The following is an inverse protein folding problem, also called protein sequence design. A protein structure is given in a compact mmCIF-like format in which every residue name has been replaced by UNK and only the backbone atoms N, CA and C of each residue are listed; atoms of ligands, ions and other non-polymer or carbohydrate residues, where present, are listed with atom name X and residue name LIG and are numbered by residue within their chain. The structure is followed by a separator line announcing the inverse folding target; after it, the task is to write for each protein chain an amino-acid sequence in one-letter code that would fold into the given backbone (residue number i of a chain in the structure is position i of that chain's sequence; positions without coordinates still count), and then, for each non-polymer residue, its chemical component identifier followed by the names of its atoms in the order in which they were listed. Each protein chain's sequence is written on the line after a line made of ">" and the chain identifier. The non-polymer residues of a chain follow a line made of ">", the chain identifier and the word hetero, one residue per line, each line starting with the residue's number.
data_IF_469924160943
#
_entry.id   IF_469924160943
#
_cell.length_a   1.000
_cell.length_b   1.000
_cell.length_c   1.000
_cell.angle_alpha   90.00
_cell.angle_beta   90.00
_cell.angle_gamma   90.00
#
_symmetry.space_group_name_H-M   'P 1'
#
loop_
_entity.id
_entity.type
_entity.pdbx_description
1 polymer ?
#
# COMPACT_ATOMS: atom_id res chain seq x y z
N UNK A 1 23.22 1.94 6.17
CA UNK A 1 22.88 1.53 4.83
C UNK A 1 21.46 1.22 4.79
N UNK A 2 21.12 1.42 3.82
CA UNK A 2 19.40 1.08 3.57
C UNK A 2 19.32 -0.05 2.82
N UNK A 3 21.00 -1.16 2.61
CA UNK A 3 20.65 -1.93 2.23
C UNK A 3 20.23 -3.71 2.75
N UNK A 4 20.24 -3.20 4.23
CA UNK A 4 19.94 -3.87 4.91
C UNK A 4 18.60 -4.30 5.23
N UNK A 5 17.54 -3.64 4.58
CA UNK A 5 16.38 -4.02 4.61
C UNK A 5 16.37 -5.11 3.67
N UNK A 6 15.43 -5.86 3.85
CA UNK A 6 15.30 -7.48 2.94
C UNK A 6 15.07 -7.05 1.45
N UNK A 7 15.95 -7.26 0.54
CA UNK A 7 15.38 -6.74 -0.98
C UNK A 7 15.40 -7.45 -1.84
N UNK A 8 14.47 -8.72 -1.30
CA UNK A 8 13.71 -10.02 -1.80
C UNK A 8 12.32 -9.53 -2.58
N UNK A 9 11.53 -7.81 -1.51
CA UNK A 9 10.36 -7.78 -2.15
C UNK A 9 9.17 -8.28 -1.60
N UNK A 10 7.82 -7.52 -2.16
CA UNK A 10 6.63 -7.91 -1.39
C UNK A 10 6.36 -9.66 -1.75
N UNK A 11 6.48 -10.42 -1.53
CA UNK A 11 5.92 -11.62 -1.79
C UNK A 11 4.60 -11.97 -1.68
N UNK A 12 3.84 -12.86 -2.24
CA UNK A 12 2.26 -12.80 -2.27
C UNK A 12 1.82 -12.83 -0.59
N UNK A 13 2.80 -14.18 -0.10
CA UNK A 13 2.33 -14.25 1.20
C UNK A 13 2.17 -12.73 2.39
N UNK A 14 3.01 -11.74 1.82
CA UNK A 14 2.80 -11.01 2.71
C UNK A 14 1.78 -9.75 2.43
N UNK A 15 1.22 -9.93 0.98
CA UNK A 15 0.08 -8.98 0.22
C UNK A 15 -1.20 -9.76 1.36
N UNK A 16 -1.27 -11.48 1.42
CA UNK A 16 -2.20 -11.92 1.65
C UNK A 16 -2.82 -11.43 3.17
N UNK A 17 -1.26 -11.35 3.73
CA UNK A 17 -1.81 -11.24 5.16
C UNK A 17 -2.17 -9.55 5.55
N UNK A 18 -1.69 -8.85 4.15
CA UNK A 18 -2.36 -7.34 4.71
C UNK A 18 -3.85 -7.42 4.33
N UNK A 19 -4.17 -8.07 3.52
CA UNK A 19 -5.59 -8.60 2.83
C UNK A 19 -6.39 -8.91 4.09
N UNK A 20 -5.96 -9.95 4.85
CA UNK A 20 -6.25 -11.24 5.92
C UNK A 20 -6.53 -9.78 7.32
N UNK A 21 -5.12 -8.86 7.66
CA UNK A 21 -5.88 -7.94 8.45
C UNK A 21 -6.50 -7.32 8.44
N UNK A 22 -7.22 -6.30 7.06
CA UNK A 22 -7.53 -5.44 7.37
C UNK A 22 -9.04 -6.40 6.91
N UNK A 23 -8.94 -7.63 6.32
CA UNK A 23 -10.46 -7.98 6.61
C UNK A 23 -11.03 -8.21 8.14
N UNK A 24 -10.01 -8.56 9.00
CA UNK A 24 -10.00 -8.97 10.74
C UNK A 24 -10.70 -7.67 11.15
N UNK A 25 -9.94 -6.45 11.05
CA UNK A 25 -10.16 -5.28 11.46
C UNK A 25 -11.43 -5.07 11.16
N UNK A 26 -11.46 -4.72 9.95
CA UNK A 26 -12.92 -4.07 9.35
C UNK A 26 -14.16 -5.23 10.39
N UNK A 27 -14.00 -6.02 10.33
CA UNK A 27 -14.94 -7.31 10.66
C UNK A 27 -15.09 -7.21 12.24
N UNK A 28 -13.96 -7.01 13.45
CA UNK A 28 -14.34 -7.10 14.43
C UNK A 28 -14.53 -5.13 14.90
N UNK A 29 -14.25 -4.49 13.74
CA UNK A 29 -15.03 -3.03 14.46
C UNK A 29 -16.44 -2.29 13.57
N UNK A 30 -17.02 -3.74 12.79
CA UNK A 30 -18.14 -2.71 12.14
C UNK A 30 -18.92 -3.68 12.72
N UNK A 31 -18.72 -4.26 13.70
CA UNK A 31 -20.46 -5.43 14.13
C UNK A 31 -20.32 -5.49 15.71
N UNK A 32 -21.04 -4.73 15.83
CA UNK A 32 -21.46 -4.50 17.64
C UNK A 32 -21.80 -5.47 18.53
N UNK A 33 -20.79 -5.46 19.52
CA UNK A 33 -20.73 -6.35 20.57
C UNK A 33 -22.40 -6.45 21.11
N UNK A 34 -23.07 -8.08 21.53
CA UNK A 34 -23.94 -8.11 22.24
C UNK A 34 -23.66 -8.14 24.04
N UNK A 35 -24.80 -8.15 24.61
CA UNK A 35 -24.44 -8.10 25.97
C UNK A 35 -23.46 -9.44 26.69
N UNK A 36 -23.66 -10.27 25.68
CA UNK A 36 -22.79 -11.35 25.91
C UNK A 36 -21.44 -11.48 25.69
N UNK A 37 -21.25 -10.47 24.88
CA UNK A 37 -19.48 -10.27 24.49
C UNK A 37 -19.13 -10.87 23.84
N UNK A 38 -19.43 -12.03 23.24
CA UNK A 38 -19.13 -13.10 22.29
C UNK A 38 -19.95 -12.58 20.55
N UNK A 39 -18.99 -12.98 19.55
CA UNK A 39 -19.75 -13.19 18.85
C UNK A 39 -18.84 -13.99 17.81
N UNK A 40 -19.74 -14.65 16.58
CA UNK A 40 -19.34 -15.32 15.74
C UNK A 40 -19.55 -14.55 14.29
N UNK A 41 -18.06 -14.78 13.46
CA UNK A 41 -17.50 -13.48 12.65
C UNK A 41 -17.22 -15.26 11.75
N UNK A 42 -18.09 -14.88 10.60
CA UNK A 42 -17.48 -15.97 9.53
C UNK A 42 -17.72 -14.86 8.47
N UNK A 43 -16.05 -14.83 7.93
CA UNK A 43 -15.14 -13.95 6.89
C UNK A 43 -14.61 -15.13 5.90
N UNK A 44 -15.25 -14.70 4.75
CA UNK A 44 -14.63 -14.92 3.41
C UNK A 44 -13.73 -14.13 3.07
N UNK A 45 -11.85 -14.86 2.36
CA UNK A 45 -10.82 -13.61 2.36
C UNK A 45 -9.93 -14.44 0.85
N UNK A 46 -9.94 -13.53 -0.13
CA UNK A 46 -9.78 -13.97 -1.25
C UNK A 46 -7.59 -13.73 -0.78
N UNK A 47 -7.34 -15.09 -1.04
CA UNK A 47 -5.82 -15.29 -1.14
C UNK A 47 -4.87 -15.52 -1.97
N UNK A 48 -3.88 -15.32 -2.50
CA UNK A 48 -3.05 -15.93 -3.88
C UNK A 48 -2.59 -17.11 -3.61
N UNK A 49 -2.06 -17.76 -1.86
CA UNK A 49 -1.25 -18.54 -1.71
C UNK A 49 -2.45 -19.38 -1.09
N UNK A 50 -3.36 -19.73 -1.66
CA UNK A 50 -4.18 -20.81 -1.32
C UNK A 50 -3.63 -21.82 -0.34
N UNK A 51 -3.00 -22.71 -0.94
CA UNK A 51 -2.55 -24.03 -0.58
C UNK A 51 -1.83 -23.67 0.74
N UNK A 52 -0.89 -22.36 1.03
CA UNK A 52 -0.79 -22.10 2.64
C UNK A 52 -1.29 -21.53 3.67
N UNK A 53 -2.38 -21.22 3.09
CA UNK A 53 -3.65 -20.40 4.24
C UNK A 53 -4.28 -22.01 4.27
N UNK A 54 -4.60 -22.71 3.46
CA UNK A 54 -5.25 -23.81 4.29
C UNK A 54 -4.76 -24.67 4.79
N UNK A 55 -3.42 -24.63 5.19
CA UNK A 55 -2.59 -25.94 6.22
C UNK A 55 -3.64 -25.70 7.46
N UNK A 56 -3.52 -26.96 7.73
CA UNK A 56 -4.34 -26.82 9.18
C UNK A 56 -3.53 -26.24 10.62
N UNK A 57 -2.10 -26.56 10.67
CA UNK A 57 -1.30 -25.94 11.43
C UNK A 57 -1.30 -24.03 11.12
N UNK A 58 -1.69 -23.63 9.95
CA UNK A 58 -1.67 -21.88 9.51
C UNK A 58 -3.12 -21.31 10.27
N UNK A 59 -4.52 -22.70 9.90
CA UNK A 59 -6.05 -22.05 10.31
C UNK A 59 -5.76 -22.15 11.82
N UNK A 60 -5.23 -23.55 12.35
CA UNK A 60 -5.25 -23.15 13.76
C UNK A 60 -4.61 -22.58 14.84
N UNK A 61 -3.81 -21.85 14.27
CA UNK A 61 -2.98 -20.77 15.26
C UNK A 61 -3.46 -19.44 14.58
N UNK A 62 -3.83 -19.28 13.09
CA UNK A 62 -5.20 -17.73 13.08
C UNK A 62 -6.43 -18.15 14.00
N UNK A 63 -6.63 -18.95 14.13
CA UNK A 63 -8.18 -19.16 15.10
C UNK A 63 -7.67 -19.31 16.61
N UNK A 64 -6.53 -19.27 16.75
CA UNK A 64 -6.31 -19.43 18.40
C UNK A 64 -5.85 -17.82 18.93
N UNK A 65 -5.08 -17.13 18.14
CA UNK A 65 -4.95 -15.68 18.27
C UNK A 65 -5.94 -15.08 17.75
N UNK A 66 -6.78 -15.31 16.93
CA UNK A 66 -8.06 -14.45 17.02
C UNK A 66 -9.19 -14.54 18.59
N UNK A 67 -9.11 -15.30 18.55
CA UNK A 67 -9.92 -16.01 20.03
C UNK A 67 -9.41 -14.81 20.62
N UNK A 68 -8.46 -15.83 21.07
CA UNK A 68 -7.51 -14.89 22.26
C UNK A 68 -7.66 -12.85 22.33
N UNK A 69 -7.17 -12.81 20.96
CA UNK A 69 -7.24 -11.27 21.17
C UNK A 69 -8.82 -10.39 20.80
N UNK A 70 -9.70 -11.25 20.75
CA UNK A 70 -11.11 -10.74 20.27
C UNK A 70 -11.84 -11.50 21.54
N UNK A 71 -11.89 -12.10 22.11
CA UNK A 71 -12.93 -13.42 22.68
C UNK A 71 -13.59 -13.15 21.53
N UNK A 72 -13.82 -13.46 20.05
CA UNK A 72 -14.96 -13.88 19.49
C UNK A 72 -14.52 -15.30 18.73
N UNK A 73 -15.94 -16.34 18.61
CA UNK A 73 -15.38 -17.26 17.54
C UNK A 73 -15.54 -16.69 16.35
N UNK A 74 -14.33 -16.99 15.53
CA UNK A 74 -14.12 -16.78 13.93
C UNK A 74 -14.13 -18.01 13.27
N UNK A 75 -14.60 -17.73 12.16
CA UNK A 75 -14.48 -18.95 10.52
C UNK A 75 -14.07 -18.21 9.46
N UNK A 76 -12.56 -18.47 9.12
CA UNK A 76 -12.48 -18.10 8.30
C UNK A 76 -12.56 -19.15 6.52
N UNK A 77 -12.45 -18.93 6.05
CA UNK A 77 -12.61 -19.16 4.95
C UNK A 77 -11.76 -18.45 3.78
N UNK A 78 -11.08 -19.27 3.08
CA UNK A 78 -10.11 -19.05 2.33
C UNK A 78 -10.57 -19.56 0.24
N UNK A 79 -10.50 -18.27 -0.05
CA UNK A 79 -10.45 -18.45 -1.50
C UNK A 79 -9.71 -18.10 -2.44
N UNK A 80 -9.32 -19.05 -3.79
CA UNK A 80 -8.20 -18.62 -4.51
C UNK A 80 -8.77 -17.05 -5.12
N UNK A 81 -7.42 -16.08 -4.78
CA UNK A 81 -7.57 -14.98 -5.35
C UNK A 81 -7.59 -14.75 -6.74
N UNK A 82 -8.45 -14.14 -7.72
CA UNK A 82 -8.82 -14.00 -9.22
C UNK A 82 -7.30 -13.19 -10.05
N UNK A 83 -6.92 -12.14 -9.04
CA UNK A 83 -5.86 -11.16 -9.47
C UNK A 83 -4.76 -11.88 -8.93
N UNK A 84 -3.14 -11.50 -9.19
CA UNK A 84 -1.92 -11.67 -8.49
C UNK A 84 -1.95 -10.52 -7.48
N UNK A 85 -0.96 -10.46 -6.73
CA UNK A 85 -0.73 -9.43 -5.67
C UNK A 85 -0.04 -7.51 -6.71
N UNK A 86 -0.95 -7.04 -6.50
CA UNK A 86 -0.71 -5.90 -7.02
C UNK A 86 0.75 -5.16 -6.45
N UNK A 87 1.28 -5.91 -5.38
CA UNK A 87 2.46 -5.58 -4.70
C UNK A 87 3.30 -6.09 -4.94
N UNK A 88 4.75 -6.11 -5.77
CA UNK A 88 5.81 -7.08 -6.32
C UNK A 88 5.50 -7.09 -8.28
N UNK A 89 4.33 -6.70 -8.60
CA UNK A 89 4.71 -6.53 -9.86
C UNK A 89 5.03 -5.26 -9.86
N UNK A 90 6.01 -5.08 -11.45
CA UNK A 90 6.96 -3.84 -11.09
C UNK A 90 6.03 -2.87 -10.53
N UNK A 91 6.80 -2.08 -10.04
CA UNK A 91 5.85 -0.36 -9.72
C UNK A 91 5.76 0.15 -11.04
N UNK A 92 4.45 0.73 -11.08
CA UNK A 92 3.78 0.94 -12.38
C UNK A 92 4.57 2.45 -12.42
N UNK A 93 5.15 2.33 -13.40
CA UNK A 93 6.00 3.32 -14.26
C UNK A 93 5.00 4.61 -13.85
N UNK A 94 5.34 5.63 -13.61
CA UNK A 94 4.42 7.27 -13.28
C UNK A 94 4.12 7.33 -14.59
N UNK A 95 2.92 7.47 -15.38
CA UNK A 95 3.22 7.54 -16.80
C UNK A 95 3.25 9.15 -16.72
N UNK A 96 4.46 9.64 -17.30
CA UNK A 96 4.25 11.33 -17.92
C UNK A 96 3.40 11.73 -18.99
N UNK A 97 2.50 11.01 -19.37
CA UNK A 97 1.93 11.70 -21.04
C UNK A 97 2.96 11.67 -22.35
N UNK A 98 4.27 12.14 -21.91
CA UNK A 98 5.34 12.46 -22.18
C UNK A 98 6.83 11.96 -22.45
N UNK A 99 7.12 11.39 -22.87
CA UNK A 99 8.90 10.77 -22.89
C UNK A 99 9.46 12.02 -22.02
N UNK A 100 10.46 12.42 -20.84
CA UNK A 100 11.12 13.46 -20.49
C UNK A 100 12.24 13.36 -20.72
N UNK A 101 13.19 14.07 -21.16
CA UNK A 101 14.50 14.28 -21.01
C UNK A 101 15.46 14.14 -20.31
N UNK A 102 15.25 15.16 -19.04
CA UNK A 102 16.08 15.24 -18.09
C UNK A 102 15.24 15.47 -16.52
N UNK A 103 15.79 15.38 -15.64
CA UNK A 103 15.00 15.57 -14.33
C UNK A 103 15.78 16.62 -13.85
N UNK A 104 15.48 17.59 -13.09
CA UNK A 104 15.59 19.09 -11.87
C UNK A 104 14.87 18.82 -10.64
N UNK A 105 16.21 18.87 -9.64
CA UNK A 105 15.36 19.33 -8.50
C UNK A 105 15.29 20.59 -8.06
N UNK A 106 13.55 20.18 -7.77
CA UNK A 106 13.25 21.53 -7.72
C UNK A 106 12.72 21.68 -6.01
N UNK A 107 13.07 22.93 -5.24
CA UNK A 107 12.74 23.45 -3.91
C UNK A 107 11.96 24.22 -4.00
N UNK A 108 10.93 24.84 -4.93
CA UNK A 108 10.52 25.78 -5.55
C UNK A 108 11.23 27.31 -5.04
N UNK A 109 12.39 27.10 -4.95
CA UNK A 109 13.41 28.54 -4.11
C UNK A 109 13.60 29.13 -5.49
N UNK A 110 14.59 30.32 -5.12
CA UNK A 110 14.90 31.26 -6.38
C UNK A 110 15.69 30.13 -7.42
N UNK A 111 16.60 29.89 -7.19
CA UNK A 111 17.58 28.80 -7.66
C UNK A 111 16.84 27.93 -8.57
N UNK A 112 16.18 27.37 -7.83
CA UNK A 112 15.01 25.95 -8.92
C UNK A 112 14.60 26.71 -9.68
N UNK A 113 14.01 27.66 -9.33
CA UNK A 113 13.30 28.29 -10.40
C UNK A 113 13.99 29.01 -11.71
N UNK A 114 15.06 29.53 -11.74
CA UNK A 114 16.18 29.88 -12.06
C UNK A 114 16.54 28.85 -13.20
N UNK A 115 16.95 27.79 -12.69
CA UNK A 115 17.35 26.53 -13.44
C UNK A 115 15.94 26.52 -14.35
N UNK A 116 14.85 25.85 -13.61
CA UNK A 116 13.81 25.12 -14.49
C UNK A 116 13.38 26.01 -15.54
N UNK A 117 13.54 27.63 -15.73
CA UNK A 117 13.34 28.50 -16.53
C UNK A 117 14.79 28.47 -17.87
N UNK A 118 16.08 28.02 -17.19
CA UNK A 118 17.10 28.22 -18.38
C UNK A 118 16.69 26.71 -19.06
N UNK A 119 16.36 25.64 -18.05
CA UNK A 119 16.03 24.24 -19.03
C UNK A 119 15.86 24.20 -20.17
N UNK A 120 15.06 25.19 -20.59
CA UNK A 120 14.28 24.77 -21.62
C UNK A 120 12.48 24.66 -21.53
N UNK A 121 12.41 24.20 -22.75
CA UNK A 121 10.45 23.67 -22.94
C UNK A 121 10.19 22.94 -21.66
N UNK A 122 9.07 23.47 -21.01
CA UNK A 122 8.52 22.60 -20.15
C UNK A 122 8.26 21.33 -20.42
N UNK A 123 7.74 20.81 -21.31
CA UNK A 123 7.56 19.74 -21.66
C UNK A 123 8.63 18.63 -21.67
N UNK A 124 10.35 19.09 -21.51
CA UNK A 124 10.96 18.22 -21.65
C UNK A 124 11.65 18.03 -20.48
N UNK A 125 11.25 18.51 -19.14
CA UNK A 125 12.29 18.54 -18.04
C UNK A 125 11.10 17.81 -16.61
N UNK A 126 11.77 17.42 -15.85
CA UNK A 126 10.86 16.39 -14.92
C UNK A 126 10.96 17.23 -13.49
N UNK A 127 10.53 18.34 -13.50
CA UNK A 127 10.91 18.88 -11.65
C UNK A 127 9.95 18.02 -10.86
N UNK A 128 11.76 17.53 -10.38
CA UNK A 128 11.06 16.54 -8.65
C UNK A 128 11.22 17.37 -7.64
N UNK A 129 10.43 17.49 -6.51
CA UNK A 129 10.01 18.39 -5.52
C UNK A 129 11.07 17.69 -4.48
N UNK A 130 12.22 18.63 -3.71
CA UNK A 130 13.04 18.10 -2.75
C UNK A 130 12.81 18.84 -1.53
N UNK A 131 11.98 17.97 -0.71
CA UNK A 131 11.88 18.68 0.51
C UNK A 131 12.06 17.82 1.92
N UNK A 132 13.28 18.07 2.58
CA UNK A 132 13.16 17.82 3.91
C UNK A 132 11.94 17.43 5.27
N UNK A 133 10.90 17.92 4.85
CA UNK A 133 9.72 17.97 5.33
C UNK A 133 8.63 18.34 4.78
N UNK A 134 7.53 17.94 5.32
CA UNK A 134 6.15 17.36 4.83
C UNK A 134 5.84 18.71 4.57
N UNK A 135 5.96 19.69 3.52
CA UNK A 135 5.74 20.94 3.24
C UNK A 135 3.87 20.78 3.25
N UNK A 136 3.28 21.75 2.89
CA UNK A 136 1.46 21.93 3.04
C UNK A 136 1.66 22.65 1.73
N UNK A 137 0.62 21.91 0.56
CA UNK A 137 0.32 21.99 -0.40
C UNK A 137 0.12 23.55 -0.74
N UNK A 138 0.47 24.88 -1.22
CA UNK A 138 -0.07 26.14 -1.32
C UNK A 138 -1.31 26.07 -2.32
N UNK A 139 -2.62 26.97 -2.12
CA UNK A 139 -3.55 27.32 -2.99
C UNK A 139 -2.86 27.74 -4.58
N UNK A 140 -3.04 26.83 -5.49
CA UNK A 140 -3.31 27.05 -6.46
C UNK A 140 -1.88 25.88 -6.76
N UNK A 141 -1.57 25.25 -6.16
CA UNK A 141 -0.62 23.97 -5.92
C UNK A 141 -1.14 23.04 -7.48
N UNK A 142 -0.70 22.82 -8.86
CA UNK A 142 -1.80 22.00 -9.58
C UNK A 142 -1.71 20.18 -9.09
N UNK A 143 -1.91 19.38 -9.12
CA UNK A 143 -2.10 17.96 -8.02
C UNK A 143 -1.58 17.07 -8.81
N UNK A 144 -0.33 17.56 -8.92
CA UNK A 144 1.07 16.49 -9.58
C UNK A 144 0.98 16.38 -11.18
N UNK A 145 0.13 17.32 -12.06
CA UNK A 145 -0.29 17.62 -12.93
C UNK A 145 0.23 18.42 -14.23
N UNK A 146 1.13 19.13 -13.19
CA UNK A 146 1.83 19.80 -14.17
C UNK A 146 3.42 19.28 -13.38
N UNK A 147 4.06 17.99 -13.29
CA UNK A 147 5.15 18.01 -13.49
C UNK A 147 5.55 18.18 -14.68
N UNK A 148 6.40 19.35 -15.16
CA UNK A 148 6.38 19.76 -16.98
C UNK A 148 6.58 18.74 -17.53
#
# INVERSE_FOLDING_TARGET
>A
VLDTFDVKGCEPRHYDMLVLSAAIEFADRRWMRPLGWRRTLDVTVPVIDLKTWQKPDVLKTLHSVLNHLTGDAWRLTFVQAKNLSPIGSRQIPLDFGKAKTFAVAYSDGLDSRAVSALSGNEDEALCIRVAGNRQRRKKGDSYFTQIP
#
